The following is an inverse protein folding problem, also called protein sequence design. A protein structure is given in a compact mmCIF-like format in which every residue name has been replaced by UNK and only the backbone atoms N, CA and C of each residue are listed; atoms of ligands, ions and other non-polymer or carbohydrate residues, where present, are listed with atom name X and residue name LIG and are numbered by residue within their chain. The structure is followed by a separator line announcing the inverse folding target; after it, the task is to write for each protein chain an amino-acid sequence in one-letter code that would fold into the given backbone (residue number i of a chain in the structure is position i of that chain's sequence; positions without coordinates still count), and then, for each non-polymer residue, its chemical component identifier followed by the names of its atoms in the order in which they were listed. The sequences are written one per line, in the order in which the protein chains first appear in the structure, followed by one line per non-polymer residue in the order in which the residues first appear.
data_IF_394733263013
#
_entry.id   IF_394733263013
#
_cell.length_a   1.000
_cell.length_b   1.000
_cell.length_c   1.000
_cell.angle_alpha   90.00
_cell.angle_beta   90.00
_cell.angle_gamma   90.00
#
_symmetry.space_group_name_H-M   'P 1'
#
loop_
_entity.id
_entity.type
_entity.pdbx_description
1 polymer ?
#
# COMPACT_ATOMS: atom_id res chain seq x y z
N UNK A 1 -51.93 -5.74 -8.79
CA UNK A 1 -50.85 -4.22 -8.91
C UNK A 1 -50.33 -2.97 -7.61
N UNK A 2 -51.06 -3.25 -6.95
CA UNK A 2 -50.77 -2.42 -5.69
C UNK A 2 -49.68 -3.21 -4.56
N UNK A 3 -50.02 -4.57 -4.92
CA UNK A 3 -49.26 -5.35 -4.34
C UNK A 3 -47.86 -5.75 -4.41
N UNK A 4 -47.49 -5.60 -5.85
CA UNK A 4 -46.95 -5.94 -6.36
C UNK A 4 -45.39 -3.99 -6.35
N UNK A 5 -46.63 -3.50 -6.33
CA UNK A 5 -45.24 -2.20 -6.22
C UNK A 5 -45.05 -1.90 -4.62
N UNK A 6 -45.82 -2.24 -3.45
CA UNK A 6 -45.37 -2.77 -2.43
C UNK A 6 -43.98 -3.51 -2.31
N UNK A 7 -43.71 -4.81 -2.96
CA UNK A 7 -42.92 -5.60 -3.18
C UNK A 7 -41.30 -5.05 -3.92
N UNK A 8 -41.99 -4.54 -4.58
CA UNK A 8 -40.81 -3.73 -5.38
C UNK A 8 -39.99 -2.55 -4.76
N UNK A 9 -41.20 -1.67 -3.67
CA UNK A 9 -40.51 -0.84 -2.73
C UNK A 9 -40.14 -1.20 -1.58
N UNK A 10 -40.53 -2.26 -1.07
CA UNK A 10 -39.63 -3.07 0.16
C UNK A 10 -38.11 -4.09 -0.56
N UNK A 11 -37.86 -4.34 -1.72
CA UNK A 11 -36.92 -4.77 -2.02
C UNK A 11 -35.90 -3.64 -2.64
N UNK A 12 -36.13 -1.72 -2.31
CA UNK A 12 -35.24 -0.94 -2.55
C UNK A 12 -33.94 -0.81 -1.66
N UNK A 13 -34.62 -1.38 -0.55
CA UNK A 13 -34.22 -1.12 0.78
C UNK A 13 -32.58 -2.05 1.23
N UNK A 14 -32.08 -2.68 0.54
CA UNK A 14 -31.06 -3.21 1.40
C UNK A 14 -30.12 -4.41 0.08
N UNK A 15 -29.66 -3.39 -0.57
CA UNK A 15 -27.97 -3.73 -1.44
C UNK A 15 -27.61 -2.55 -1.22
N UNK A 16 -27.13 -2.24 0.08
CA UNK A 16 -25.82 -1.28 0.24
C UNK A 16 -25.09 -1.19 -0.99
N UNK A 17 -24.73 -0.56 -1.97
CA UNK A 17 -24.25 -0.84 -2.78
C UNK A 17 -22.60 -0.38 -2.41
N UNK A 18 -21.75 -1.34 -2.55
CA UNK A 18 -20.73 -1.24 -2.30
C UNK A 18 -19.92 -0.21 -2.82
N UNK A 19 -19.72 0.98 -2.34
CA UNK A 19 -19.48 2.37 -3.50
C UNK A 19 -17.83 2.20 -4.02
N UNK A 20 -17.44 1.07 -4.10
CA UNK A 20 -16.02 0.40 -4.85
C UNK A 20 -16.62 -1.35 -5.30
N UNK A 21 -16.08 -1.66 -6.73
CA UNK A 21 -16.07 -2.30 -6.97
C UNK A 21 -14.45 -3.91 -6.48
N UNK A 22 -14.89 -4.88 -6.66
CA UNK A 22 -13.80 -5.34 -5.65
C UNK A 22 -12.31 -5.46 -6.82
N UNK A 23 -12.03 -4.58 -7.29
CA UNK A 23 -10.99 -4.82 -8.47
C UNK A 23 -9.77 -3.71 -7.56
N UNK A 24 -8.82 -4.16 -8.38
CA UNK A 24 -7.71 -3.32 -8.07
C UNK A 24 -7.97 -1.59 -7.75
N UNK A 25 -8.44 -1.20 -9.19
CA UNK A 25 -8.71 0.45 -8.71
C UNK A 25 -9.62 0.63 -7.91
N UNK A 26 -10.34 -0.38 -7.68
CA UNK A 26 -11.60 0.21 -6.60
C UNK A 26 -11.13 -0.09 -5.21
N UNK A 27 -9.83 -1.07 -4.80
CA UNK A 27 -9.33 -1.21 -3.52
C UNK A 27 -8.25 0.20 -3.40
N UNK A 28 -8.37 0.82 -4.47
CA UNK A 28 -6.75 1.91 -4.88
C UNK A 28 -7.62 3.34 -4.14
N UNK A 29 -9.11 3.53 -4.77
CA UNK A 29 -9.90 4.30 -4.63
C UNK A 29 -10.07 4.61 -3.17
N UNK A 30 -10.79 3.31 -2.58
CA UNK A 30 -11.03 2.61 -0.98
C UNK A 30 -10.18 3.57 -0.37
N UNK A 31 -8.51 2.61 -0.50
CA UNK A 31 -8.15 2.78 0.33
C UNK A 31 -7.53 4.47 0.63
N UNK A 32 -7.03 5.34 -0.42
CA UNK A 32 -6.77 6.43 -1.02
C UNK A 32 -8.12 7.59 -0.24
N UNK A 33 -9.12 7.21 -0.64
CA UNK A 33 -10.32 8.28 0.31
C UNK A 33 -10.53 7.50 1.77
N UNK A 34 -10.49 6.07 2.17
CA UNK A 34 -10.55 6.22 3.30
C UNK A 34 -9.00 6.64 3.96
N UNK A 35 -7.67 7.15 3.83
CA UNK A 35 -6.98 7.76 3.90
C UNK A 35 -7.16 9.17 4.50
N UNK A 36 -8.26 9.92 2.93
CA UNK A 36 -8.58 11.30 3.59
C UNK A 36 -9.95 11.39 4.26
N UNK A 37 -10.34 10.43 4.57
CA UNK A 37 -11.35 10.50 5.50
C UNK A 37 -11.44 11.00 7.02
N UNK A 38 -12.42 11.34 7.85
CA UNK A 38 -12.10 11.78 8.96
C UNK A 38 -11.89 10.84 10.29
N UNK A 39 -12.79 10.07 9.82
CA UNK A 39 -12.21 8.23 10.47
C UNK A 39 -10.99 8.07 10.58
N UNK A 40 -10.13 8.30 9.56
CA UNK A 40 -9.35 7.89 9.32
C UNK A 40 -8.33 8.72 10.10
N UNK A 41 -8.24 10.36 9.86
CA UNK A 41 -8.27 11.47 11.00
C UNK A 41 -8.24 11.27 12.37
N UNK A 42 -9.20 11.18 12.61
CA UNK A 42 -9.54 11.01 14.26
C UNK A 42 -8.87 9.58 14.70
N UNK A 43 -8.40 8.42 14.26
CA UNK A 43 -8.03 7.37 14.48
C UNK A 43 -6.24 7.45 14.25
N UNK A 44 -5.89 8.19 13.39
CA UNK A 44 -4.27 8.65 13.28
C UNK A 44 -3.88 10.11 14.01
N UNK A 45 -4.86 10.70 15.62
CA UNK A 45 -4.48 11.65 16.15
C UNK A 45 -4.18 10.83 17.46
N UNK A 46 -4.21 9.67 17.59
CA UNK A 46 -4.76 8.88 18.97
C UNK A 46 -3.25 7.67 18.76
N UNK A 47 -3.00 7.41 17.75
CA UNK A 47 -2.03 6.17 17.45
C UNK A 47 -0.90 6.45 16.80
N UNK A 48 0.21 5.96 16.77
CA UNK A 48 1.73 5.64 16.07
C UNK A 48 1.55 5.20 14.90
N UNK A 49 2.36 5.82 14.05
CA UNK A 49 2.80 5.71 12.63
C UNK A 49 2.46 3.73 12.48
N UNK A 50 2.95 3.08 13.19
CA UNK A 50 3.17 1.59 13.11
C UNK A 50 1.62 1.44 13.30
N UNK A 51 1.13 1.32 14.28
CA UNK A 51 -0.66 1.19 14.29
C UNK A 51 -1.59 1.31 13.00
N UNK A 52 -0.59 2.43 13.07
CA UNK A 52 -1.53 3.46 11.36
C UNK A 52 -1.38 2.32 10.44
N UNK A 53 -0.19 2.04 10.05
CA UNK A 53 0.03 1.19 9.22
C UNK A 53 -0.99 -0.54 9.20
N UNK A 54 -1.05 -0.75 10.74
CA UNK A 54 -1.63 -1.88 11.21
C UNK A 54 -3.06 -1.43 10.45
N UNK A 55 -3.62 -0.34 10.90
CA UNK A 55 -5.04 -0.22 10.60
C UNK A 55 -5.59 -0.22 9.05
N UNK A 56 -4.46 0.63 8.14
CA UNK A 56 -4.54 0.50 6.89
C UNK A 56 -4.76 -0.38 6.18
N UNK A 57 -3.58 -1.70 7.12
CA UNK A 57 -3.54 -2.99 6.29
C UNK A 57 -4.82 -3.64 6.52
N UNK A 58 -5.60 -3.75 7.73
CA UNK A 58 -7.25 -4.08 8.23
C UNK A 58 -7.90 -3.77 7.54
N UNK A 59 -7.81 -2.57 7.15
CA UNK A 59 -8.82 -1.53 6.13
C UNK A 59 -8.94 -2.35 4.42
N UNK A 60 -7.46 -3.08 4.10
CA UNK A 60 -7.19 -3.24 2.70
C UNK A 60 -7.83 -4.84 2.98
N UNK A 61 -7.29 -5.38 3.72
CA UNK A 61 -7.52 -7.05 3.84
C UNK A 61 -9.48 -7.32 4.29
N UNK A 62 -9.93 -6.55 4.55
CA UNK A 62 -11.26 -6.40 5.14
C UNK A 62 -11.85 -6.26 3.27
N UNK A 63 -11.40 -5.04 2.57
CA UNK A 63 -11.99 -4.49 1.69
C UNK A 63 -11.98 -6.04 0.53
N UNK A 64 -10.71 -7.23 0.83
CA UNK A 64 -10.32 -7.57 -0.36
C UNK A 64 -10.78 -9.52 0.46
N UNK A 65 -11.28 -8.73 1.57
CA UNK A 65 -12.27 -10.52 1.45
C UNK A 65 -11.37 -11.32 2.83
N UNK A 66 -10.11 -10.57 3.14
CA UNK A 66 -8.81 -11.95 3.31
C UNK A 66 -8.12 -12.05 2.29
N UNK A 67 -8.32 -11.61 0.98
CA UNK A 67 -7.42 -12.08 -0.19
C UNK A 67 -5.75 -11.41 0.38
N UNK A 68 -4.75 -11.75 1.06
CA UNK A 68 -4.03 -11.29 1.03
C UNK A 68 -2.66 -10.87 -0.01
N UNK A 69 -3.49 -11.38 -1.07
CA UNK A 69 -2.12 -10.98 -2.50
C UNK A 69 -3.12 -9.83 -3.04
N UNK A 70 -4.32 -9.94 -3.12
CA UNK A 70 -4.31 -8.62 -3.34
C UNK A 70 -4.32 -7.42 -2.74
N UNK A 71 -4.53 -7.95 -1.64
CA UNK A 71 -3.82 -6.75 -0.38
C UNK A 71 -2.66 -6.24 -0.43
N UNK A 72 -1.66 -6.94 -0.15
CA UNK A 72 -0.04 -6.84 -0.78
C UNK A 72 -0.43 -5.75 -1.76
N UNK A 73 -1.06 -6.30 -3.19
CA UNK A 73 -0.67 -5.83 -4.02
C UNK A 73 -0.66 -3.94 -4.06
N UNK A 74 -2.27 -4.47 -3.66
CA UNK A 74 -3.19 -2.92 -3.49
C UNK A 74 -2.50 -1.74 -2.62
N UNK A 75 -1.98 -2.44 -1.13
CA UNK A 75 -1.42 -1.38 -0.80
C UNK A 75 0.34 -0.95 -1.10
N UNK A 76 0.39 -1.47 -1.92
CA UNK A 76 2.01 -1.25 -2.90
C UNK A 76 1.61 0.07 -3.43
N UNK A 77 0.42 -0.03 -4.40
CA UNK A 77 -0.22 1.35 -4.87
C UNK A 77 -0.54 2.44 -4.20
N UNK A 78 -1.25 1.97 -2.82
CA UNK A 78 -1.95 3.03 -2.57
C UNK A 78 -0.74 3.69 -1.74
N UNK A 79 -0.02 3.04 -0.85
CA UNK A 79 1.34 3.87 -0.46
C UNK A 79 2.28 4.68 -1.28
N UNK A 80 2.33 4.62 -2.46
CA UNK A 80 3.29 4.88 -3.47
C UNK A 80 3.16 6.59 -3.15
N UNK A 81 4.38 7.54 -2.74
CA UNK A 81 4.09 8.84 -2.17
C UNK A 81 4.75 9.67 -3.43
N UNK A 82 4.33 9.29 -4.81
CA UNK A 82 4.61 9.82 -5.97
C UNK A 82 3.36 9.34 -6.98
N UNK A 83 2.82 10.45 -7.54
CA UNK A 83 1.54 9.82 -8.96
C UNK A 83 2.13 9.92 -10.38
N UNK A 84 3.12 10.51 -10.52
CA UNK A 84 4.53 10.52 -11.33
C UNK A 84 5.98 10.12 -10.99
N UNK A 85 6.68 9.42 -12.54
CA UNK A 85 7.70 9.05 -12.43
C UNK A 85 8.81 9.57 -13.68
N UNK A 86 9.36 9.93 -13.43
CA UNK A 86 10.70 10.23 -14.43
C UNK A 86 11.46 9.19 -15.25
N UNK A 87 11.07 8.58 -16.47
CA UNK A 87 11.12 7.56 -17.10
C UNK A 87 12.22 8.18 -18.48
N UNK A 88 13.45 7.60 -18.31
CA UNK A 88 14.28 7.54 -20.00
C UNK A 88 14.55 7.02 -20.67
N UNK A 89 13.94 7.29 -22.07
CA UNK A 89 13.87 6.31 -22.95
C UNK A 89 15.39 5.79 -23.32
N UNK A 90 15.48 4.25 -22.85
CA UNK A 90 17.14 4.24 -23.41
C UNK A 90 17.86 4.33 -24.85
N UNK A 91 16.89 4.52 -26.34
CA UNK A 91 17.29 4.43 -27.19
C UNK A 91 17.55 6.27 -27.55
N UNK A 92 16.51 7.04 -27.21
CA UNK A 92 16.46 8.72 -27.55
C UNK A 92 17.24 9.79 -26.07
N UNK A 93 17.72 8.77 -24.75
CA UNK A 93 17.89 9.51 -23.61
C UNK A 93 16.61 10.78 -23.58
N UNK A 94 15.43 10.76 -24.62
CA UNK A 94 13.91 11.69 -23.72
C UNK A 94 14.19 11.33 -22.31
N UNK A 95 13.61 11.93 -21.25
CA UNK A 95 13.25 12.17 -20.33
C UNK A 95 11.69 12.43 -19.97
N UNK A 96 10.78 11.17 -20.39
CA UNK A 96 9.21 11.08 -20.29
C UNK A 96 8.60 10.85 -19.16
N UNK A 97 7.77 11.81 -18.40
CA UNK A 97 7.38 11.56 -17.29
C UNK A 97 5.82 10.37 -17.16
N UNK A 98 6.46 9.61 -16.35
CA UNK A 98 5.03 8.47 -16.71
C UNK A 98 3.88 8.46 -15.55
N UNK A 99 2.40 9.25 -15.84
CA UNK A 99 1.64 8.85 -14.70
C UNK A 99 1.61 7.57 -13.99
N UNK A 100 1.09 7.31 -12.65
CA UNK A 100 1.09 6.44 -11.86
C UNK A 100 0.19 6.32 -12.16
N UNK A 101 -1.19 4.81 -11.09
CA UNK A 101 -2.37 4.77 -10.92
C UNK A 101 -2.41 5.81 -9.78
N UNK A 102 -3.47 6.78 -9.69
CA UNK A 102 -3.56 7.58 -9.08
C UNK A 102 -4.81 8.38 -8.46
N UNK A 103 -5.60 8.37 -7.35
CA UNK A 103 -6.76 9.46 -7.20
C UNK A 103 -5.92 11.09 -7.95
N UNK A 104 -7.19 11.49 -7.94
CA UNK A 104 -7.39 13.52 -8.50
C UNK A 104 -6.01 13.93 -7.31
N UNK A 105 -5.60 14.77 -8.24
CA UNK A 105 -4.35 15.45 -7.15
C UNK A 105 -4.69 15.73 -5.84
N UNK A 106 -5.57 16.63 -5.60
CA UNK A 106 -6.31 16.94 -4.32
C UNK A 106 -6.57 15.85 -3.28
N UNK A 107 -6.73 15.23 -3.44
CA UNK A 107 -7.15 13.56 -2.43
C UNK A 107 -5.43 12.60 -2.46
N UNK A 108 -4.74 12.32 -3.32
CA UNK A 108 -3.17 12.47 -3.65
C UNK A 108 -2.87 13.37 -2.89
N UNK A 109 -2.60 14.29 -2.58
CA UNK A 109 -1.76 15.17 -1.92
C UNK A 109 -2.20 15.14 -0.39
N UNK A 110 -3.60 15.19 0.12
CA UNK A 110 -4.07 14.43 1.34
C UNK A 110 -3.55 13.40 1.76
N UNK A 111 -3.79 12.12 1.24
CA UNK A 111 -3.76 11.13 1.76
C UNK A 111 -1.92 10.77 1.82
N UNK A 112 -1.02 11.92 1.00
CA UNK A 112 0.49 11.95 1.28
C UNK A 112 0.69 12.49 2.64
N UNK A 113 0.14 13.55 2.84
CA UNK A 113 -0.04 14.01 3.91
C UNK A 113 0.25 13.31 5.41
N UNK A 114 -0.97 12.39 5.00
CA UNK A 114 -1.27 11.06 6.46
C UNK A 114 -1.08 10.36 6.28
N UNK A 115 -0.07 9.83 5.01
CA UNK A 115 0.43 8.64 4.82
C UNK A 115 1.69 8.50 6.10
N UNK A 116 1.73 7.75 6.67
CA UNK A 116 2.74 7.10 7.84
C UNK A 116 4.17 7.16 7.40
N UNK A 117 4.74 7.81 7.78
CA UNK A 117 6.25 8.27 7.90
C UNK A 117 7.24 8.11 8.91
N UNK A 118 6.96 7.71 10.27
CA UNK A 118 7.97 6.98 11.32
C UNK A 118 7.40 5.82 11.34
N UNK A 119 8.51 4.85 10.44
CA UNK A 119 8.33 3.59 10.91
C UNK A 119 9.77 2.94 11.67
N UNK A 120 10.56 3.47 11.50
CA UNK A 120 11.77 3.29 12.29
C UNK A 120 12.15 4.29 13.69
N UNK A 121 12.94 3.84 14.24
CA UNK A 121 13.51 4.91 15.92
C UNK A 121 14.34 5.28 14.91
N UNK A 122 14.86 5.57 14.29
CA UNK A 122 16.08 6.31 13.09
C UNK A 122 14.82 7.41 12.41
N UNK A 123 13.63 6.98 12.26
CA UNK A 123 13.04 7.54 10.95
C UNK A 123 13.06 9.45 10.89
N UNK A 124 13.46 9.86 9.97
CA UNK A 124 13.87 11.05 9.45
C UNK A 124 12.90 12.12 10.16
N UNK A 125 13.04 13.25 10.70
CA UNK A 125 12.11 14.30 11.25
C UNK A 125 11.58 15.19 10.40
N UNK A 126 11.90 14.80 9.27
CA UNK A 126 11.24 15.74 8.20
C UNK A 126 10.08 15.60 7.62
N UNK A 127 9.34 15.76 6.74
CA UNK A 127 7.93 15.85 6.05
C UNK A 127 7.50 14.54 5.38
N UNK A 128 8.71 14.19 4.96
CA UNK A 128 8.62 13.12 4.27
C UNK A 128 8.74 11.57 5.05
N UNK A 129 9.60 11.84 5.99
CA UNK A 129 9.75 10.43 6.65
C UNK A 129 10.12 9.70 5.74
N UNK A 130 10.01 8.46 6.09
CA UNK A 130 9.81 6.95 5.51
C UNK A 130 8.90 6.78 4.63
N UNK A 131 8.36 7.45 3.85
CA UNK A 131 6.30 7.18 3.31
C UNK A 131 6.85 5.75 2.01
N UNK A 132 7.78 6.09 1.66
CA UNK A 132 7.76 5.48 0.32
C UNK A 132 8.31 4.07 0.76
N UNK A 133 8.91 4.31 2.23
CA UNK A 133 9.46 2.60 2.31
C UNK A 133 8.64 1.46 2.21
N UNK A 134 7.14 1.91 2.80
CA UNK A 134 5.37 1.55 2.80
C UNK A 134 5.66 0.16 1.63
N UNK A 135 5.80 1.50 0.25
CA UNK A 135 5.45 0.94 -1.15
C UNK A 135 6.56 -0.47 -0.96
N UNK A 136 7.68 -0.36 -0.55
CA UNK A 136 9.16 -1.18 -0.97
C UNK A 136 8.58 -2.47 0.15
N UNK A 137 7.87 -2.03 1.44
CA UNK A 137 7.38 -3.31 2.22
C UNK A 137 6.00 -4.46 1.71
N UNK A 138 5.68 -3.51 0.99
CA UNK A 138 4.57 -4.26 0.53
C UNK A 138 4.33 -5.24 -0.70
N UNK A 139 5.11 -4.13 -0.92
CA UNK A 139 5.72 -4.77 -2.49
C UNK A 139 6.12 -6.23 -2.15
N UNK A 140 7.47 -6.25 -1.37
CA UNK A 140 8.09 -7.57 -1.03
C UNK A 140 7.54 -8.37 -0.52
N UNK A 141 6.19 -8.18 0.54
CA UNK A 141 5.52 -9.01 1.09
C UNK A 141 4.68 -9.37 -0.10
N UNK A 142 4.09 -8.74 -1.12
CA UNK A 142 3.24 -9.65 -2.12
C UNK A 142 4.31 -10.66 -3.02
N UNK A 143 5.55 -10.40 -3.58
CA UNK A 143 6.48 -10.44 -4.18
C UNK A 143 6.76 -11.78 -3.33
N UNK A 144 6.93 -11.97 -1.89
CA UNK A 144 6.82 -13.36 -1.08
C UNK A 144 5.88 -13.68 -1.03
N UNK A 145 4.57 -13.80 -0.97
CA UNK A 145 3.58 -14.33 -0.52
C UNK A 145 2.40 -15.15 -1.83
N UNK A 146 2.84 -14.66 -2.86
CA UNK A 146 2.25 -15.44 -4.03
C UNK A 146 3.28 -15.45 -5.13
N UNK A 147 4.34 -15.11 -5.46
CA UNK A 147 5.16 -15.67 -6.46
C UNK A 147 5.54 -16.75 -6.33
N UNK A 148 4.48 -17.44 -7.16
CA UNK A 148 5.03 -18.93 -8.30
C UNK A 148 5.41 -18.13 -9.42
N UNK A 149 6.17 -18.88 -10.20
CA UNK A 149 6.72 -18.24 -11.62
C UNK A 149 5.86 -17.87 -12.19
N UNK A 150 4.66 -18.23 -12.14
CA UNK A 150 3.50 -17.71 -13.64
C UNK A 150 2.81 -16.42 -13.01
N UNK A 151 2.89 -15.93 -11.64
CA UNK A 151 2.10 -14.99 -11.27
C UNK A 151 3.21 -13.04 -11.07
N UNK A 152 4.14 -14.14 -11.57
CA UNK A 152 5.43 -12.63 -11.71
C UNK A 152 5.64 -12.29 -12.60
N UNK A 153 4.82 -12.62 -13.95
CA UNK A 153 4.55 -12.09 -15.34
C UNK A 153 3.79 -10.84 -15.18
N UNK A 154 2.90 -11.08 -14.77
CA UNK A 154 1.60 -9.53 -14.63
C UNK A 154 2.04 -8.99 -13.48
N UNK A 155 2.95 -9.09 -12.45
CA UNK A 155 3.35 -8.22 -11.55
C UNK A 155 4.67 -7.77 -12.37
N UNK A 156 5.36 -8.26 -12.95
CA UNK A 156 6.87 -7.36 -13.74
C UNK A 156 5.66 -7.17 -14.80
N UNK A 157 4.12 -7.64 -15.98
CA UNK A 157 3.99 -6.67 -16.41
C UNK A 157 3.67 -5.48 -16.34
N UNK A 158 2.92 -5.32 -15.04
CA UNK A 158 2.74 -3.96 -14.56
C UNK A 158 4.14 -3.43 -14.18
N UNK A 159 4.44 -3.93 -13.02
CA UNK A 159 6.35 -3.54 -12.54
C UNK A 159 7.20 -3.05 -14.22
N UNK A 160 7.27 -3.54 -15.22
CA UNK A 160 8.06 -3.59 -16.17
C UNK A 160 7.53 -2.31 -16.92
N UNK A 161 6.18 -2.72 -17.00
CA UNK A 161 5.66 -1.01 -18.16
C UNK A 161 5.64 0.22 -17.26
N UNK A 162 5.70 0.05 -15.93
CA UNK A 162 6.04 1.61 -15.07
C UNK A 162 7.08 1.76 -14.53
N UNK A 163 8.19 0.57 -14.41
CA UNK A 163 9.54 1.23 -13.95
C UNK A 163 10.76 0.44 -14.32
N UNK A 164 10.86 -0.04 -15.41
CA UNK A 164 12.04 -0.72 -15.82
C UNK A 164 13.16 0.30 -16.55
N UNK A 165 12.49 1.79 -16.63
CA UNK A 165 13.55 2.68 -17.38
C UNK A 165 13.28 4.19 -16.41
N UNK A 166 12.60 4.43 -14.98
CA UNK A 166 12.28 4.98 -14.64
C UNK A 166 13.26 5.26 -13.07
N UNK A 167 13.97 4.16 -12.55
CA UNK A 167 14.31 4.10 -11.42
C UNK A 167 15.94 4.01 -10.97
N UNK A 168 16.30 3.28 -12.59
CA UNK A 168 17.66 3.20 -12.50
C UNK A 168 18.69 4.94 -12.89
N UNK A 169 18.23 5.66 -13.03
CA UNK A 169 18.64 7.06 -12.78
C UNK A 169 18.85 7.55 -11.35
N UNK A 170 18.42 7.38 -10.52
CA UNK A 170 17.72 8.16 -9.89
C UNK A 170 18.09 7.26 -8.16
N UNK A 171 18.24 6.19 -8.09
CA UNK A 171 18.35 5.22 -6.39
C UNK A 171 19.76 5.19 -6.62
N UNK A 172 20.47 6.10 -5.73
CA UNK A 172 21.47 5.37 -4.67
C UNK A 172 21.03 4.34 -4.01
N UNK A 173 22.39 3.68 -3.82
CA UNK A 173 21.95 2.28 -2.78
C UNK A 173 21.84 2.79 -1.32
N UNK A 174 20.12 2.64 -1.13
CA UNK A 174 19.88 2.80 0.15
C UNK A 174 19.57 1.70 1.05
N UNK A 175 20.38 1.35 2.29
CA UNK A 175 20.22 0.65 3.07
C UNK A 175 18.91 0.08 3.93
N UNK A 176 18.05 1.38 4.14
CA UNK A 176 16.90 1.12 4.63
C UNK A 176 15.94 0.74 3.56
N UNK A 177 16.01 0.84 2.24
CA UNK A 177 14.96 0.21 1.16
C UNK A 177 15.70 -1.35 1.40
N UNK A 178 16.40 -2.19 1.77
CA UNK A 178 17.24 -3.52 1.44
C UNK A 178 16.23 -4.05 3.10
N UNK A 179 16.36 -3.38 3.86
CA UNK A 179 15.84 -4.00 5.35
C UNK A 179 14.05 -3.69 5.15
N UNK A 180 13.79 -3.03 4.75
CA UNK A 180 12.38 -2.77 4.73
C UNK A 180 11.56 -3.49 3.51
N UNK A 181 12.35 -3.97 2.57
CA UNK A 181 11.93 -5.01 1.46
C UNK A 181 12.01 -6.46 2.42
N UNK A 182 12.92 -6.88 3.25
CA UNK A 182 13.06 -7.78 4.01
C UNK A 182 12.37 -8.11 5.22
N UNK A 183 11.75 -6.78 5.54
CA UNK A 183 10.97 -6.69 6.24
C UNK A 183 9.40 -7.48 5.92
N UNK A 184 9.18 -6.77 4.70
CA UNK A 184 7.87 -7.26 3.74
C UNK A 184 8.02 -9.05 3.45
N UNK A 185 9.20 -9.36 3.25
CA UNK A 185 9.33 -10.55 3.19
C UNK A 185 9.02 -11.39 4.13
N UNK A 186 9.34 -10.96 5.45
CA UNK A 186 9.18 -11.88 7.12
C UNK A 186 7.86 -11.87 7.37
N UNK A 187 6.88 -10.49 7.29
CA UNK A 187 6.00 -10.08 7.23
C UNK A 187 4.48 -11.24 6.51
N UNK A 188 5.06 -11.78 5.28
CA UNK A 188 4.37 -12.11 4.59
C UNK A 188 4.69 -13.55 5.08
N UNK A 189 5.98 -14.43 5.21
CA UNK A 189 6.18 -15.52 6.31
C UNK A 189 5.29 -15.56 7.47
N UNK A 190 5.37 -14.19 8.18
CA UNK A 190 4.31 -14.37 9.37
C UNK A 190 2.88 -14.50 9.08
N UNK A 191 2.05 -13.73 7.97
CA UNK A 191 1.07 -14.04 7.79
C UNK A 191 0.60 -15.46 6.93
N UNK A 192 1.24 -16.32 6.52
CA UNK A 192 1.61 -18.02 6.46
C UNK A 192 1.26 -18.35 7.70
N UNK A 193 2.25 -18.06 8.44
CA UNK A 193 1.70 -19.02 9.52
C UNK A 193 0.85 -18.78 10.87
N UNK A 194 0.30 -17.44 10.46
CA UNK A 194 -0.27 -16.60 11.56
C UNK A 194 -1.05 -15.63 11.32
N UNK A 195 -2.74 -16.06 10.11
CA UNK A 195 -3.41 -14.99 9.39
C UNK A 195 -3.54 -13.60 10.01
N UNK A 196 -3.74 -13.76 11.45
CA UNK A 196 -3.69 -12.26 12.19
C UNK A 196 -2.64 -11.24 12.57
N UNK A 197 -1.67 -11.89 11.88
CA UNK A 197 0.13 -11.51 11.77
C UNK A 197 -0.38 -9.93 11.10
N UNK A 198 0.86 -8.91 11.97
CA UNK A 198 0.72 -7.62 11.92
C UNK A 198 2.04 -6.90 11.21
N UNK A 199 1.48 -5.81 10.32
CA UNK A 199 2.71 -5.28 9.68
C UNK A 199 3.90 -4.80 11.00
N UNK A 200 3.11 -4.27 11.72
CA UNK A 200 3.85 -3.45 12.55
C UNK A 200 4.81 -4.72 13.70
N UNK A 201 4.64 -6.07 13.58
CA UNK A 201 5.06 -7.09 14.31
C UNK A 201 6.80 -7.07 13.55
N UNK A 202 6.35 -7.02 12.28
CA UNK A 202 7.94 -7.16 11.88
C UNK A 202 8.55 -6.06 11.80
N UNK A 203 8.25 -4.97 11.69
CA UNK A 203 9.48 -3.62 12.34
C UNK A 203 9.87 -3.86 13.69
N UNK A 204 8.85 -3.81 14.84
CA UNK A 204 9.20 -4.18 15.81
C UNK A 204 10.46 -5.34 16.28
N UNK A 205 10.37 -6.58 15.28
CA UNK A 205 11.36 -7.40 15.38
C UNK A 205 12.51 -7.01 14.74
N UNK A 206 12.50 -6.00 13.81
CA UNK A 206 14.03 -5.38 13.62
C UNK A 206 14.74 -4.78 14.68
N UNK A 207 13.70 -3.66 14.85
CA UNK A 207 14.01 -3.02 16.32
C UNK A 207 14.42 -3.27 17.36
N UNK A 208 14.24 -4.45 18.02
CA UNK A 208 14.68 -5.62 18.80
C UNK A 208 16.09 -5.86 18.33
N UNK A 209 16.13 -5.95 17.39
CA UNK A 209 17.94 -6.71 16.74
C UNK A 209 18.61 -5.58 17.07
N UNK A 210 17.96 -4.61 16.50
CA UNK A 210 19.05 -3.48 16.24
C UNK A 210 19.31 -3.29 17.92
N UNK A 211 18.69 -3.08 19.23
CA UNK A 211 19.18 -2.86 20.13
C UNK A 211 19.75 -3.38 21.19
N UNK A 212 19.65 -4.82 20.37
CA UNK A 212 21.08 -6.16 21.20
C UNK A 212 21.92 -6.00 20.52
N UNK A 213 22.12 -5.17 19.32
CA UNK A 213 23.44 -5.19 18.92
C UNK A 213 24.23 -4.16 18.98
N UNK A 214 23.72 -3.00 19.15
CA UNK A 214 24.16 -1.67 19.60
C UNK A 214 23.35 -0.98 20.67
N UNK A 215 23.38 -1.38 21.82
CA UNK A 215 23.28 -1.30 23.22
C UNK A 215 23.48 0.70 23.27
#
# INVERSE_FOLDING_TARGET
MLLLIIMILISSKSVAQKDYDKSFYGGLFFLTNYMTSEEYKQFSQIHNDLEIVDHIYEKALDFFEGDYSETFFCLTFALIPYNKIPMRLPILRIQVTVPLPSPPQNIFDEKLKNTPKRLFNDSPHNNFGDKDKLAHFFANAFLHYDISFFNLSEFLGIFVEYFEQGFFIQGGFDRRDLITNHLGEIFAEMVKKDKNAKPSEAFKIYQLLILRIYP
#
